data_IF_574406877130
#
_entry.id   IF_574406877130
#
_cell.length_a   1.000
_cell.length_b   1.000
_cell.length_c   1.000
_cell.angle_alpha   90.00
_cell.angle_beta   90.00
_cell.angle_gamma   90.00
#
_symmetry.space_group_name_H-M   'P 1'
#
loop_
_entity.id
_entity.type
_entity.pdbx_description
1 polymer ?
#
# COMPACT_ATOMS: atom_id res chain seq x y z
N UNK A 1 -10.89 -6.28 16.18
CA UNK A 1 -10.02 -6.85 14.91
C UNK A 1 -10.51 -8.43 14.71
N UNK A 2 -10.83 -8.84 13.59
CA UNK A 2 -11.38 -9.99 13.21
C UNK A 2 -10.04 -10.42 12.09
N UNK A 3 -10.15 -12.26 12.60
CA UNK A 3 -9.27 -12.87 11.86
C UNK A 3 -9.89 -14.05 11.69
N UNK A 4 -9.38 -14.40 10.07
CA UNK A 4 -10.01 -16.17 9.89
C UNK A 4 -8.56 -16.91 10.09
N UNK A 5 -8.81 -17.95 11.39
CA UNK A 5 -8.05 -18.98 11.86
C UNK A 5 -7.80 -19.65 10.51
N UNK A 6 -6.43 -19.54 9.98
CA UNK A 6 -5.85 -20.48 8.63
C UNK A 6 -6.59 -19.78 7.05
N UNK A 7 -6.92 -18.65 7.26
CA UNK A 7 -6.65 -17.77 6.15
C UNK A 7 -5.17 -17.27 5.86
N UNK A 8 -4.87 -17.57 4.48
CA UNK A 8 -3.35 -17.20 3.81
C UNK A 8 -3.52 -15.57 3.90
N UNK A 9 -2.93 -14.88 4.51
CA UNK A 9 -2.19 -13.65 4.56
C UNK A 9 -1.91 -13.09 3.01
N UNK A 10 -2.71 -12.53 2.38
CA UNK A 10 -2.33 -11.96 0.69
C UNK A 10 -0.80 -11.67 0.53
N UNK A 11 -0.03 -12.37 0.12
CA UNK A 11 0.85 -11.95 -0.40
C UNK A 11 1.30 -10.79 -1.02
N UNK A 12 0.07 -9.72 -1.76
CA UNK A 12 0.05 -8.76 -1.94
C UNK A 12 -1.24 -8.49 -2.25
N UNK A 13 -2.21 -7.20 -1.88
CA UNK A 13 -3.09 -6.37 -2.21
C UNK A 13 -2.84 -5.08 -3.08
N UNK A 14 -3.17 -5.07 -3.98
CA UNK A 14 -3.43 -3.43 -4.41
C UNK A 14 -4.76 -2.71 -4.65
N UNK A 15 -5.43 -1.76 -4.03
CA UNK A 15 -6.70 -1.31 -3.89
C UNK A 15 -6.23 -0.01 -4.69
N UNK A 16 -7.74 0.36 -5.88
CA UNK A 16 -7.42 1.98 -6.37
C UNK A 16 -8.89 2.49 -5.78
N UNK A 17 -9.28 3.85 -5.46
CA UNK A 17 -10.97 4.32 -5.55
C UNK A 17 -10.23 5.64 -5.61
N UNK A 18 -11.60 5.92 -5.54
CA UNK A 18 -11.79 7.74 -5.45
C UNK A 18 -12.17 8.42 -4.37
N UNK A 19 -11.72 7.87 -2.87
CA UNK A 19 -11.60 8.24 -1.74
C UNK A 19 -10.57 7.72 -0.90
N UNK A 20 -10.10 8.66 -0.39
CA UNK A 20 -8.86 8.93 0.47
C UNK A 20 -9.08 7.46 1.71
N UNK A 21 -7.79 6.87 1.78
CA UNK A 21 -7.94 5.56 2.75
C UNK A 21 -7.71 6.54 4.10
N UNK A 22 -8.80 6.73 4.97
CA UNK A 22 -8.65 7.75 6.37
C UNK A 22 -8.74 6.60 7.72
N UNK A 23 -9.19 5.35 7.13
CA UNK A 23 -9.07 4.83 8.77
C UNK A 23 -7.59 4.01 8.97
N UNK A 24 -7.25 4.50 9.18
CA UNK A 24 -5.67 3.77 9.53
C UNK A 24 -5.59 3.41 11.01
N UNK A 25 -5.62 2.11 11.85
CA UNK A 25 -5.29 2.02 12.96
C UNK A 25 -4.46 2.51 13.87
N UNK A 26 -4.55 2.97 14.93
CA UNK A 26 -3.97 4.15 15.99
C UNK A 26 -2.74 3.66 16.60
N UNK A 27 -2.41 2.29 16.04
CA UNK A 27 -0.54 2.59 15.75
C UNK A 27 -0.02 2.46 14.68
N UNK A 28 -0.93 2.92 13.69
CA UNK A 28 0.16 3.00 12.50
C UNK A 28 0.73 4.33 12.48
N UNK A 29 2.03 4.58 12.06
CA UNK A 29 2.98 5.24 11.69
C UNK A 29 3.28 5.97 10.60
N UNK A 30 3.01 7.19 9.67
CA UNK A 30 3.38 7.68 8.33
C UNK A 30 4.64 8.72 8.43
N UNK A 31 4.97 8.15 7.46
CA UNK A 31 6.33 8.27 6.78
C UNK A 31 6.13 8.78 5.06
N UNK A 32 6.26 9.69 4.95
CA UNK A 32 6.56 10.74 3.45
C UNK A 32 7.67 9.78 2.50
N UNK A 33 7.36 8.80 1.40
CA UNK A 33 8.48 8.57 0.52
C UNK A 33 8.27 9.19 -0.91
N UNK A 34 8.98 8.54 -1.24
CA UNK A 34 9.68 9.07 -3.19
C UNK A 34 9.24 7.60 -3.86
N UNK A 35 8.20 7.38 -4.91
CA UNK A 35 8.18 6.50 -5.67
C UNK A 35 8.08 6.45 -6.95
N UNK A 36 8.19 5.65 -7.73
CA UNK A 36 7.59 6.04 -9.65
C UNK A 36 6.51 5.16 -9.59
N UNK A 37 6.00 5.94 -10.44
CA UNK A 37 4.24 5.35 -10.78
C UNK A 37 3.72 5.72 -11.90
N UNK A 38 3.50 5.07 -13.29
CA UNK A 38 3.33 5.68 -14.46
C UNK A 38 4.59 6.32 -15.43
N UNK A 39 5.87 5.69 -14.51
CA UNK A 39 7.15 6.16 -15.24
C UNK A 39 7.22 7.85 -14.90
N UNK A 40 6.36 8.33 -13.67
CA UNK A 40 6.88 9.53 -13.14
C UNK A 40 7.09 9.40 -11.66
N UNK A 41 7.53 10.48 -11.20
CA UNK A 41 8.05 9.88 -9.55
C UNK A 41 6.55 11.02 -9.62
N UNK A 42 6.28 10.09 -7.95
CA UNK A 42 4.82 10.68 -7.24
C UNK A 42 5.99 10.56 -5.49
N UNK A 43 5.02 11.10 -4.44
CA UNK A 43 4.90 11.34 -3.00
C UNK A 43 3.60 10.70 -2.77
N UNK A 44 4.16 9.62 -2.15
CA UNK A 44 3.24 8.28 -1.36
C UNK A 44 3.61 8.74 0.38
N UNK A 45 2.70 7.79 1.09
CA UNK A 45 2.96 7.94 2.49
C UNK A 45 3.47 6.06 2.65
N UNK A 46 4.25 5.74 3.67
CA UNK A 46 4.95 4.75 3.91
C UNK A 46 4.01 4.18 5.39
N UNK A 47 3.04 3.60 5.86
CA UNK A 47 2.56 3.52 6.53
C UNK A 47 2.84 2.01 7.21
N UNK A 48 3.80 2.44 8.38
CA UNK A 48 3.94 1.03 9.17
C UNK A 48 2.63 0.67 10.06
N UNK A 49 2.67 -0.90 9.58
CA UNK A 49 1.11 -1.55 10.47
C UNK A 49 1.44 -2.53 10.95
N UNK A 50 1.23 -3.26 12.18
CA UNK A 50 1.48 -4.49 12.47
C UNK A 50 0.00 -5.43 12.64
N UNK A 51 -0.57 -5.50 11.09
CA UNK A 51 -1.79 -6.18 11.08
C UNK A 51 -1.26 -8.21 10.36
N UNK A 52 -1.80 -8.73 10.83
CA UNK A 52 -2.19 -9.80 9.94
C UNK A 52 -0.29 -10.18 9.47
N UNK A 53 0.47 -10.31 9.51
CA UNK A 53 2.05 -10.51 8.97
C UNK A 53 2.10 -9.01 7.95
N UNK A 54 1.11 -8.01 7.51
CA UNK A 54 1.57 -7.32 6.94
C UNK A 54 2.41 -6.16 7.90
N UNK A 55 3.42 -5.95 7.50
CA UNK A 55 4.64 -4.94 8.18
C UNK A 55 4.69 -3.53 7.66
N UNK A 56 4.30 -3.49 6.16
CA UNK A 56 4.29 -2.35 5.47
C UNK A 56 2.64 -2.07 4.92
N UNK A 57 2.41 -0.46 4.43
CA UNK A 57 1.51 -0.40 3.10
C UNK A 57 2.14 0.68 2.78
N UNK A 58 1.90 1.03 1.77
CA UNK A 58 2.08 2.33 1.04
C UNK A 58 0.67 2.93 0.08
N UNK A 59 0.88 4.14 0.69
CA UNK A 59 -0.30 4.66 -0.26
C UNK A 59 0.31 6.15 -1.27
N UNK A 60 -0.67 6.29 -1.88
CA UNK A 60 -0.25 7.55 -2.84
C UNK A 60 -1.06 7.80 -3.41
N UNK A 61 -1.66 9.10 -4.69
CA UNK A 61 -2.50 9.91 -4.85
C UNK A 61 -1.66 10.00 -6.57
N UNK A 62 -2.43 9.90 -7.64
CA UNK A 62 -2.14 9.98 -9.26
C UNK A 62 -3.80 10.29 -10.35
N UNK A 63 -4.08 10.63 -10.60
CA UNK A 63 -5.16 11.34 -11.63
C UNK A 63 -6.66 11.47 -10.75
N UNK A 64 -6.78 11.70 -9.37
CA UNK A 64 -7.63 12.39 -8.67
C UNK A 64 -8.11 10.56 -7.96
N UNK A 65 -7.47 9.45 -8.22
CA UNK A 65 -7.64 8.45 -7.54
C UNK A 65 -6.46 8.46 -6.61
N UNK A 66 -6.69 7.38 -5.67
CA UNK A 66 -5.74 7.11 -4.26
C UNK A 66 -5.65 5.49 -4.28
N UNK A 67 -4.71 4.81 -4.20
CA UNK A 67 -4.01 4.04 -4.34
C UNK A 67 -3.42 3.73 -3.07
N UNK A 68 -3.21 2.34 -2.46
CA UNK A 68 -2.40 1.61 -1.84
C UNK A 68 -2.15 -0.09 -1.98
N UNK A 69 -1.20 -0.25 -1.59
CA UNK A 69 -0.79 -1.87 -1.61
C UNK A 69 -0.06 -2.33 -0.22
N UNK A 70 0.08 -3.93 -0.33
CA UNK A 70 0.30 -4.09 0.96
C UNK A 70 0.33 -5.53 1.09
N UNK A 71 0.90 -5.99 1.93
CA UNK A 71 0.72 -7.48 2.13
C UNK A 71 2.08 -8.05 2.86
N UNK A 72 2.51 -9.47 2.49
CA UNK A 72 3.62 -10.01 3.41
C UNK A 72 5.23 -9.87 2.39
N UNK A 73 5.19 -8.63 2.05
CA UNK A 73 6.39 -8.14 1.26
C UNK A 73 7.68 -7.38 2.13
N UNK A 74 8.50 -7.16 2.02
CA UNK A 74 9.81 -6.70 3.18
C UNK A 74 9.25 -4.71 2.05
N UNK A 75 9.68 -4.43 3.16
CA UNK A 75 9.91 -2.74 2.92
C UNK A 75 10.82 -1.72 1.21
N UNK A 76 11.91 -2.94 0.90
CA UNK A 76 12.64 -2.64 -0.33
C UNK A 76 11.98 -3.05 -1.30
N UNK A 77 10.80 -4.21 -1.57
CA UNK A 77 9.93 -4.79 -2.55
C UNK A 77 9.13 -3.26 -2.39
N UNK A 78 8.57 -3.37 -1.58
CA UNK A 78 7.01 -2.62 -1.60
C UNK A 78 6.76 -1.50 -2.24
N UNK A 79 7.92 -0.63 -2.14
CA UNK A 79 8.65 0.63 -2.56
C UNK A 79 8.65 0.47 -4.05
N UNK A 80 9.15 -0.71 -4.91
CA UNK A 80 9.25 -0.87 -6.45
C UNK A 80 8.13 -1.53 -6.85
N UNK A 81 6.98 -1.96 -6.07
CA UNK A 81 5.67 -2.14 -6.82
C UNK A 81 5.21 -1.43 -7.40
N UNK A 82 4.53 0.26 -7.11
CA UNK A 82 4.27 1.12 -7.88
C UNK A 82 4.93 1.11 -9.51
N UNK A 83 5.73 1.34 -9.25
CA UNK A 83 6.07 1.20 -10.77
C UNK A 83 6.63 0.31 -11.43
N UNK A 84 5.97 -0.88 -10.88
CA UNK A 84 6.03 -2.24 -11.68
C UNK A 84 4.43 -2.39 -12.35
N UNK A 85 3.67 -1.68 -12.04
CA UNK A 85 2.31 -1.39 -12.19
C UNK A 85 1.65 -1.14 -13.44
N UNK A 86 0.92 -1.79 -14.35
CA UNK A 86 0.50 -1.35 -15.86
C UNK A 86 -0.89 -1.32 -15.57
N UNK A 87 -1.59 -0.57 -16.20
CA UNK A 87 -2.72 -0.47 -16.51
C UNK A 87 -3.40 -2.17 -17.25
N UNK A 88 -4.62 -2.70 -17.19
CA UNK A 88 -5.03 -3.87 -17.55
C UNK A 88 -5.77 -2.93 -18.82
N UNK A 89 -5.82 -3.55 -20.21
CA UNK A 89 -6.28 -2.65 -21.13
C UNK A 89 -7.60 -3.35 -20.96
#
# INVERSE_FOLDING_TARGET
MYSVLGEQNPLLIVTQGPVPHTNLPSNSSTEPVELEFEGKKTTGGLIKIELAGVKYMLDWQDNGYYYSCGGQVEKDELLKIPGKLTQAE
#
